data_IF_755437745720
#
_entry.id   IF_755437745720
#
_cell.length_a   1.000
_cell.length_b   1.000
_cell.length_c   1.000
_cell.angle_alpha   90.00
_cell.angle_beta   90.00
_cell.angle_gamma   90.00
#
_symmetry.space_group_name_H-M   'P 1'
#
loop_
_entity.id
_entity.type
_entity.pdbx_description
1 polymer ?
#
# COMPACT_ATOMS: atom_id res chain seq x y z
N UNK A 1 -5.14 14.23 4.52
CA UNK A 1 -5.42 12.83 3.75
C UNK A 1 -4.36 11.86 4.95
N UNK A 2 -4.77 10.76 5.18
CA UNK A 2 -4.65 9.82 6.09
C UNK A 2 -4.10 8.68 5.39
N UNK A 3 -2.51 8.69 4.78
CA UNK A 3 -2.05 7.72 3.92
C UNK A 3 -0.67 7.28 4.58
N UNK A 4 -0.51 5.87 5.10
CA UNK A 4 0.18 5.70 5.71
C UNK A 4 0.79 3.98 5.05
N UNK A 5 2.39 4.67 5.36
CA UNK A 5 3.60 3.57 4.31
C UNK A 5 4.17 2.71 5.32
N UNK A 6 4.75 1.67 4.92
CA UNK A 6 5.58 0.50 5.26
C UNK A 6 5.88 -0.47 4.38
N UNK A 7 7.12 -1.23 5.10
CA UNK A 7 7.81 -2.31 4.18
C UNK A 7 6.92 -3.82 4.18
N UNK A 8 7.14 -3.91 5.95
CA UNK A 8 6.51 -5.34 5.82
C UNK A 8 5.03 -5.38 6.50
N UNK A 9 4.62 -4.11 7.09
CA UNK A 9 3.14 -3.73 7.35
C UNK A 9 3.09 -4.44 9.06
N UNK A 10 1.77 -5.78 8.93
CA UNK A 10 1.89 -6.18 9.95
C UNK A 10 2.70 -7.62 10.18
N UNK A 11 3.26 -8.25 8.84
CA UNK A 11 3.77 -9.74 8.65
C UNK A 11 4.43 -10.40 9.54
N UNK A 12 3.90 -10.40 10.74
CA UNK A 12 4.98 -11.57 12.15
C UNK A 12 5.86 -12.52 11.29
N UNK A 13 6.07 -13.08 10.24
CA UNK A 13 6.75 -13.98 9.75
C UNK A 13 7.89 -13.21 10.01
N UNK A 14 7.97 -11.78 9.94
CA UNK A 14 9.19 -11.12 9.62
C UNK A 14 9.41 -10.19 10.95
N UNK A 15 9.52 -10.59 12.47
CA UNK A 15 9.33 -10.28 13.55
C UNK A 15 10.57 -9.54 13.97
N UNK A 16 11.38 -9.27 13.18
CA UNK A 16 12.96 -8.12 13.34
C UNK A 16 12.29 -6.88 12.22
N UNK A 17 11.34 -7.08 11.72
CA UNK A 17 11.08 -5.69 11.07
C UNK A 17 9.78 -5.42 11.24
N UNK A 18 9.08 -5.05 12.59
CA UNK A 18 7.66 -4.92 12.84
C UNK A 18 7.74 -3.19 13.86
N UNK A 19 8.81 -2.64 13.56
CA UNK A 19 8.24 -1.47 14.41
C UNK A 19 7.11 -0.02 13.84
N UNK A 20 6.64 -0.50 12.96
CA UNK A 20 5.31 0.04 12.17
C UNK A 20 4.27 -0.77 12.65
N UNK A 21 4.28 -1.88 13.25
CA UNK A 21 3.30 -3.14 13.96
C UNK A 21 2.37 -2.02 14.61
N UNK A 22 2.68 -1.77 16.10
CA UNK A 22 1.80 -1.15 16.73
C UNK A 22 1.73 0.11 16.25
N UNK A 23 1.86 0.59 15.48
CA UNK A 23 1.55 2.13 15.38
C UNK A 23 0.02 1.65 14.19
N UNK A 24 0.54 0.38 13.27
CA UNK A 24 -0.58 0.27 12.31
C UNK A 24 -2.39 -0.33 13.41
N UNK A 25 -1.56 -1.28 14.13
CA UNK A 25 -3.19 -1.28 15.12
C UNK A 25 -3.46 -0.07 15.65
N UNK A 26 -2.72 0.66 16.43
CA UNK A 26 -3.17 1.84 16.99
C UNK A 26 -3.81 2.51 16.01
N UNK A 27 -3.81 2.91 14.96
CA UNK A 27 -3.85 3.32 13.81
C UNK A 27 -5.29 3.02 13.18
N UNK A 28 -5.64 1.24 13.11
CA UNK A 28 -7.25 0.71 12.90
C UNK A 28 -7.53 0.65 13.76
N UNK A 29 -7.45 1.05 14.96
CA UNK A 29 -8.40 0.49 16.36
C UNK A 29 -9.91 1.10 16.09
N UNK A 30 -10.44 0.35 16.78
CA UNK A 30 -12.08 0.58 16.05
C UNK A 30 -12.38 0.96 14.59
N UNK A 31 -11.84 0.02 13.60
CA UNK A 31 -11.83 0.77 12.30
C UNK A 31 -12.44 -0.43 11.46
N UNK A 32 -13.27 -0.29 10.56
CA UNK A 32 -13.86 -1.35 9.73
C UNK A 32 -12.45 -1.61 8.38
N UNK A 33 -12.12 -2.46 8.49
CA UNK A 33 -10.86 -2.51 7.68
C UNK A 33 -11.28 -3.62 6.04
N UNK A 34 -10.68 -3.13 5.05
CA UNK A 34 -11.26 -3.57 3.76
C UNK A 34 -9.51 -3.67 3.72
N UNK A 35 -8.77 -5.30 3.32
CA UNK A 35 -7.32 -5.90 3.04
C UNK A 35 -7.55 -6.02 1.83
N UNK A 36 -6.77 -5.57 0.90
CA UNK A 36 -6.78 -5.91 -0.68
C UNK A 36 -5.83 -6.54 -0.92
N UNK A 37 -5.83 -7.91 -1.70
CA UNK A 37 -4.56 -8.68 -1.73
C UNK A 37 -4.25 -8.77 -2.71
N UNK A 38 -4.48 -7.62 -4.10
CA UNK A 38 -4.70 -8.07 -5.47
C UNK A 38 -3.25 -7.87 -6.28
N UNK A 39 -2.05 -7.64 -4.95
CA UNK A 39 -0.29 -7.61 -5.29
C UNK A 39 -0.19 -8.77 -5.87
N UNK A 40 -0.83 -9.46 -5.24
CA UNK A 40 -0.45 -10.91 -5.85
C UNK A 40 -1.73 -11.57 -6.46
N UNK A 41 -1.49 -12.38 -7.68
CA UNK A 41 -2.22 -13.07 -8.83
C UNK A 41 -2.96 -14.34 -8.11
N UNK A 42 -2.27 -14.86 -7.41
CA UNK A 42 -2.97 -16.37 -6.96
C UNK A 42 -3.16 -16.32 -5.88
N UNK A 43 -4.21 -16.86 -5.34
CA UNK A 43 -4.77 -16.98 -4.01
C UNK A 43 -4.33 -17.66 -2.84
N UNK A 44 -3.11 -18.75 -3.04
CA UNK A 44 -2.24 -19.64 -2.32
C UNK A 44 -0.87 -18.65 -1.84
N UNK A 45 -0.80 -18.11 -2.77
CA UNK A 45 0.55 -16.45 -2.70
C UNK A 45 0.29 -15.35 -1.85
N UNK A 46 -1.01 -15.11 -1.28
CA UNK A 46 -1.51 -14.06 -0.76
C UNK A 46 -1.38 -14.33 0.73
N UNK A 47 -0.05 -14.74 1.23
CA UNK A 47 -0.12 -15.19 2.61
C UNK A 47 -0.47 -13.76 3.65
N UNK A 48 0.42 -12.88 3.12
CA UNK A 48 0.52 -11.56 3.63
C UNK A 48 -0.52 -10.72 4.07
N UNK A 49 -1.87 -11.04 3.17
CA UNK A 49 -3.28 -10.59 3.48
C UNK A 49 -3.74 -11.85 4.66
N UNK A 50 -3.76 -13.06 4.57
CA UNK A 50 -3.99 -13.70 5.50
C UNK A 50 -3.35 -13.46 6.71
N UNK A 51 -2.15 -13.21 6.91
CA UNK A 51 -1.46 -12.88 8.46
C UNK A 51 -2.33 -11.46 8.89
N UNK A 52 -2.12 -10.04 7.83
CA UNK A 52 -2.76 -9.25 8.21
C UNK A 52 -3.99 -9.42 8.69
N UNK A 53 -4.89 -10.39 8.36
CA UNK A 53 -6.43 -10.82 8.26
C UNK A 53 -6.69 -11.38 9.78
N UNK A 54 -5.51 -12.73 10.45
CA UNK A 54 -5.07 -12.87 11.42
C UNK A 54 -4.52 -11.79 12.34
N UNK A 55 -3.90 -11.10 12.27
CA UNK A 55 -3.01 -10.07 13.09
C UNK A 55 -4.22 -8.73 13.30
N UNK A 56 -5.19 -8.66 12.50
CA UNK A 56 -6.14 -7.45 13.10
C UNK A 56 -7.08 -8.17 13.06
N UNK A 57 -7.68 -9.81 13.59
CA UNK A 57 -8.40 -10.21 14.68
C UNK A 57 -7.80 -10.31 15.65
N UNK A 58 -6.53 -10.74 16.04
CA UNK A 58 -5.97 -10.60 17.54
C UNK A 58 -6.41 -9.56 18.37
N UNK A 59 -6.50 -8.19 17.46
CA UNK A 59 -6.23 -7.20 17.86
C UNK A 59 -7.76 -6.54 17.83
N UNK A 60 -8.49 -7.36 17.74
CA UNK A 60 -10.59 -7.02 17.96
C UNK A 60 -10.23 -6.06 16.68
N UNK A 61 -9.64 -5.94 15.81
CA UNK A 61 -9.79 -5.20 14.10
C UNK A 61 -10.64 -5.83 13.93
N UNK A 62 -12.03 -5.33 12.96
CA UNK A 62 -13.09 -5.64 12.53
C UNK A 62 -12.10 -5.48 10.54
N UNK A 63 -12.29 -6.27 10.00
CA UNK A 63 -11.45 -6.82 8.68
C UNK A 63 -11.84 -7.90 7.85
N UNK A 64 -11.91 -7.50 6.78
CA UNK A 64 -12.27 -8.61 5.36
C UNK A 64 -11.52 -8.20 4.11
N UNK A 65 -10.88 -9.58 3.97
CA UNK A 65 -9.86 -9.48 2.65
C UNK A 65 -11.03 -9.42 1.40
N UNK A 66 -11.06 -8.49 1.03
CA UNK A 66 -11.85 -8.27 -0.57
C UNK A 66 -11.27 -8.34 -1.94
N UNK A 67 -11.26 -9.42 -2.65
CA UNK A 67 -10.67 -9.76 -3.96
C UNK A 67 -10.88 -8.81 -5.10
N UNK A 68 -10.91 -7.84 -5.43
CA UNK A 68 -11.06 -6.78 -6.32
C UNK A 68 -11.17 -7.27 -7.79
N UNK A 69 -10.90 -8.63 -7.93
CA UNK A 69 -11.02 -9.40 -9.30
C UNK A 69 -12.62 -10.54 -9.17
N UNK A 70 -12.82 -10.16 -7.87
CA UNK A 70 -13.90 -11.55 -7.27
C UNK A 70 -15.58 -10.23 -7.14
N UNK A 71 -14.96 -9.47 -6.20
CA UNK A 71 -16.14 -8.98 -5.81
C UNK A 71 -16.00 -8.04 -5.26
N UNK A 72 -17.17 -6.91 -5.73
CA UNK A 72 -17.29 -5.48 -5.27
C UNK A 72 -16.89 -4.96 -3.78
N UNK A 73 -15.93 -3.76 -4.40
CA UNK A 73 -15.41 -3.02 -3.36
C UNK A 73 -16.50 -1.93 -2.61
N UNK A 74 -17.54 -2.36 -1.43
CA UNK A 74 -18.36 -1.68 -1.08
C UNK A 74 -17.63 -0.52 -0.42
N UNK A 75 -16.84 0.45 -0.85
CA UNK A 75 -16.17 1.27 0.37
C UNK A 75 -16.81 1.82 1.64
N UNK A 76 -17.69 2.10 1.41
CA UNK A 76 -18.75 3.38 2.19
C UNK A 76 -19.17 1.73 3.55
N UNK A 77 -18.59 1.09 3.59
CA UNK A 77 -18.34 -0.08 4.80
C UNK A 77 -17.12 -0.25 5.89
N UNK A 78 -16.29 0.72 4.94
CA UNK A 78 -15.09 0.77 5.44
C UNK A 78 -14.64 1.97 6.05
N UNK A 79 -13.71 2.09 7.14
CA UNK A 79 -13.08 3.37 7.73
C UNK A 79 -11.85 3.10 6.93
N UNK A 80 -10.83 2.05 7.03
CA UNK A 80 -9.92 2.07 6.51
C UNK A 80 -9.22 0.92 4.78
N UNK A 81 -8.66 1.09 3.85
CA UNK A 81 -7.46 0.37 3.36
C UNK A 81 -6.20 -0.07 3.43
N UNK A 82 -6.20 -1.44 3.70
CA UNK A 82 -4.86 -1.98 3.64
C UNK A 82 -4.70 -2.60 2.82
N UNK A 83 -3.66 -2.37 1.73
CA UNK A 83 -3.05 -2.57 0.44
C UNK A 83 -2.13 -3.35 0.76
N UNK A 84 -2.08 -4.92 0.78
CA UNK A 84 -0.87 -5.79 0.57
C UNK A 84 0.33 -5.95 0.05
N UNK A 85 1.68 -6.61 0.06
CA UNK A 85 2.29 -6.55 -0.37
C UNK A 85 2.35 -7.10 -1.41
N UNK A 86 3.23 -7.33 -2.61
CA UNK A 86 3.17 -8.47 -3.82
C UNK A 86 4.29 -7.24 -4.86
N UNK A 87 3.15 -7.43 -5.92
CA UNK A 87 3.65 -6.75 -7.01
C UNK A 87 2.76 -5.29 -7.16
N UNK A 88 3.20 -4.35 -7.37
CA UNK A 88 2.73 -2.65 -7.55
C UNK A 88 1.53 -3.05 -8.60
N UNK A 89 2.41 -3.58 -10.34
CA UNK A 89 1.42 -3.32 -11.84
C UNK A 89 0.42 -4.31 -11.04
N UNK A 90 0.38 -5.66 -10.70
CA UNK A 90 -0.41 -6.06 -10.54
C UNK A 90 -2.20 -5.65 -9.50
N UNK A 91 -1.24 -4.78 -8.33
CA UNK A 91 -2.50 -4.14 -7.89
C UNK A 91 -3.06 -3.10 -8.57
N UNK A 92 -2.79 -2.52 -9.24
CA UNK A 92 -2.94 -1.55 -9.89
C UNK A 92 -4.04 -1.46 -11.19
N UNK A 93 -3.35 -2.99 -11.84
CA UNK A 93 -4.19 -3.17 -12.74
C UNK A 93 -5.65 -3.63 -12.17
N UNK A 94 -5.33 -5.01 -10.97
CA UNK A 94 -7.23 -4.91 -10.55
C UNK A 94 -7.63 -3.64 -10.23
N UNK A 95 -7.26 -2.77 -9.64
CA UNK A 95 -7.88 -1.20 -9.01
C UNK A 95 -8.41 -1.00 -10.39
N UNK A 96 -7.74 -0.80 -11.56
CA UNK A 96 -8.26 -0.58 -12.66
C UNK A 96 -9.47 -1.53 -12.95
N UNK A 97 -8.90 -2.41 -13.67
CA UNK A 97 -10.18 -3.46 -14.41
C UNK A 97 -11.16 -3.66 -13.32
N UNK A 98 -11.42 -3.44 -12.02
CA UNK A 98 -12.44 -3.55 -11.43
C UNK A 98 -13.16 -2.27 -10.93
N UNK A 99 -12.83 -0.95 -11.87
CA UNK A 99 -13.34 0.28 -11.74
C UNK A 99 -13.11 1.31 -10.63
N UNK A 100 -12.48 0.62 -9.53
CA UNK A 100 -12.00 1.09 -7.89
C UNK A 100 -10.90 2.04 -8.39
N UNK A 101 -10.40 2.55 -9.19
CA UNK A 101 -9.61 3.87 -9.36
C UNK A 101 -10.23 5.14 -8.67
N UNK A 102 -11.05 5.56 -9.70
CA UNK A 102 -11.67 6.56 -8.76
C UNK A 102 -12.50 6.61 -7.63
N UNK A 103 -12.72 5.28 -7.28
CA UNK A 103 -13.36 5.08 -5.95
C UNK A 103 -12.50 5.05 -4.75
N UNK A 104 -11.22 4.94 -5.25
CA UNK A 104 -10.19 4.50 -4.02
C UNK A 104 -9.92 5.68 -4.01
N UNK A 105 -9.85 6.66 -5.12
CA UNK A 105 -9.25 8.10 -5.14
C UNK A 105 -10.07 8.83 -4.08
N UNK A 106 -11.45 8.66 -4.57
CA UNK A 106 -12.35 9.33 -3.45
C UNK A 106 -12.43 9.17 -1.83
N UNK A 107 -12.03 8.05 -1.83
CA UNK A 107 -11.69 7.58 -0.42
C UNK A 107 -10.92 8.59 0.18
N UNK A 108 -9.76 8.14 -0.29
CA UNK A 108 -8.71 9.30 -0.04
C UNK A 108 -8.78 10.27 0.50
N UNK A 109 -8.96 11.20 -0.98
CA UNK A 109 -9.85 12.61 -0.80
C UNK A 109 -10.99 12.74 0.09
N UNK A 110 -11.86 12.02 0.59
CA UNK A 110 -12.78 12.28 1.85
C UNK A 110 -12.28 11.88 3.38
N UNK A 111 -11.02 11.48 3.34
CA UNK A 111 -9.77 11.69 4.27
C UNK A 111 -9.97 9.85 4.72
N UNK A 112 -10.27 9.30 4.22
CA UNK A 112 -10.14 7.69 4.51
C UNK A 112 -8.88 7.41 4.77
N UNK A 113 -8.44 6.45 5.88
CA UNK A 113 -7.16 5.92 6.40
C UNK A 113 -6.91 4.37 5.18
N UNK A 114 -5.42 4.90 4.54
CA UNK A 114 -4.96 3.92 3.71
C UNK A 114 -3.95 3.32 3.90
N UNK A 115 -3.20 1.93 5.07
CA UNK A 115 -2.46 1.35 5.11
C UNK A 115 -1.97 0.77 3.51
N UNK A 116 -0.64 1.15 3.32
CA UNK A 116 -0.20 0.76 2.09
C UNK A 116 1.37 0.07 2.36
N UNK A 117 1.70 -1.92 2.14
CA UNK A 117 2.64 -1.99 2.55
C UNK A 117 3.31 -2.86 1.43
N UNK A 118 4.44 -2.67 1.20
CA UNK A 118 5.41 -2.45 -0.02
C UNK A 118 4.79 -2.43 -1.13
N UNK A 119 4.43 -3.32 -2.06
CA UNK A 119 3.67 -2.42 -3.36
C UNK A 119 2.72 -2.30 -3.06
N UNK A 120 1.56 -2.13 -2.17
CA UNK A 120 0.54 -1.17 -1.50
C UNK A 120 1.09 0.34 -1.20
N UNK A 121 2.48 0.20 -0.83
CA UNK A 121 3.04 1.49 -0.52
C UNK A 121 3.39 2.37 -1.73
N UNK A 122 3.99 1.83 -3.08
CA UNK A 122 4.68 1.94 -4.07
C UNK A 122 3.43 3.08 -5.00
N UNK A 123 2.58 2.81 -5.00
CA UNK A 123 1.34 3.03 -6.10
C UNK A 123 0.97 4.61 -5.65
N UNK A 124 1.46 5.55 -4.59
CA UNK A 124 0.65 6.84 -4.55
C UNK A 124 1.74 7.75 -5.12
N UNK A 125 2.32 7.64 -5.97
CA UNK A 125 2.88 8.54 -6.76
C UNK A 125 2.51 8.12 -8.20
N UNK A 126 2.25 9.33 -9.14
CA UNK A 126 2.19 9.01 -10.30
C UNK A 126 2.88 7.65 -11.25
N UNK A 127 4.04 7.89 -10.78
CA UNK A 127 5.06 6.78 -11.31
C UNK A 127 5.40 5.75 -10.82
N UNK A 128 5.07 4.39 -10.45
CA UNK A 128 6.25 3.52 -9.60
C UNK A 128 6.92 2.71 -9.98
N UNK A 129 7.53 1.68 -9.33
CA UNK A 129 8.69 0.69 -10.16
C UNK A 129 7.61 -0.30 -10.37
N UNK A 130 7.94 -1.40 -10.93
CA UNK A 130 7.87 -3.10 -11.07
C UNK A 130 8.50 -3.64 -11.78
N UNK A 131 9.06 -4.50 -10.90
CA UNK A 131 9.98 -5.18 -10.82
C UNK A 131 9.22 -7.25 -11.20
N UNK A 132 8.46 -7.20 -11.76
CA UNK A 132 7.45 -8.78 -12.11
C UNK A 132 8.25 -9.19 -13.15
N UNK A 133 9.11 -8.20 -13.97
CA UNK A 133 9.92 -9.01 -15.35
C UNK A 133 12.02 -9.00 -14.91
N UNK A 134 11.56 -8.64 -13.80
CA UNK A 134 13.26 -8.94 -13.42
C UNK A 134 14.35 -7.61 -13.46
N UNK A 135 13.34 -6.85 -14.30
CA UNK A 135 13.75 -5.04 -14.40
C UNK A 135 12.85 -4.35 -14.17
N UNK A 136 13.87 -3.57 -13.52
CA UNK A 136 12.93 -2.19 -13.00
C UNK A 136 12.56 -1.04 -14.16
N UNK A 137 11.07 -1.83 -14.15
CA UNK A 137 10.57 -0.66 -14.67
C UNK A 137 9.47 0.41 -14.40
N UNK A 138 9.95 1.77 -15.04
CA UNK A 138 8.47 2.73 -14.24
C UNK A 138 7.40 2.93 -14.79
N UNK A 139 6.19 2.53 -14.14
CA UNK A 139 5.46 2.44 -14.77
C UNK A 139 4.56 3.93 -14.14
N UNK A 140 3.33 4.16 -15.00
CA UNK A 140 2.82 5.36 -15.02
C UNK A 140 0.97 5.83 -14.82
N UNK A 141 1.06 4.56 -13.93
CA UNK A 141 -0.65 4.51 -13.83
C UNK A 141 -1.07 4.54 -12.10
N UNK A 142 -0.09 5.07 -11.45
CA UNK A 142 -0.38 4.89 -9.85
C UNK A 142 -1.35 6.28 -9.25
N UNK A 143 -1.33 6.68 -8.07
CA UNK A 143 -2.28 7.82 -7.80
C UNK A 143 -1.45 8.45 -7.72
N UNK A 144 -2.41 9.54 -8.06
CA UNK A 144 -0.81 11.18 -8.53
C UNK A 144 -0.74 12.20 -6.84
N UNK A 145 -0.93 11.30 -5.86
CA UNK A 145 -0.69 12.08 -4.04
C UNK A 145 0.81 12.75 -4.07
N UNK A 146 1.67 11.92 -4.38
CA UNK A 146 3.24 11.86 -4.01
C UNK A 146 3.95 12.54 -5.25
N UNK A 147 4.80 13.27 -5.07
CA UNK A 147 6.36 13.91 -6.14
C UNK A 147 7.07 12.56 -6.32
N UNK A 148 7.41 12.21 -5.46
CA UNK A 148 8.53 10.98 -5.70
C UNK A 148 8.43 9.45 -5.58
N UNK A 149 8.79 8.99 -6.24
CA UNK A 149 8.74 7.46 -6.27
C UNK A 149 9.15 6.87 -5.12
N UNK A 150 8.25 5.76 -4.32
CA UNK A 150 7.82 5.41 -3.26
C UNK A 150 8.83 3.88 -3.41
N UNK A 151 10.02 3.94 -2.50
CA UNK A 151 11.00 2.41 -2.61
C UNK A 151 10.39 1.92 -1.62
N UNK A 152 10.02 0.67 -0.68
CA UNK A 152 9.88 -0.52 0.11
C UNK A 152 11.26 -1.36 0.41
N UNK A 153 11.81 -1.51 1.48
CA UNK A 153 13.02 -2.57 1.33
C UNK A 153 14.14 -2.06 0.96
N UNK A 154 14.51 -0.79 0.85
CA UNK A 154 15.33 0.12 0.41
C UNK A 154 16.41 -0.31 0.69
N UNK A 155 16.82 -0.84 2.33
CA UNK A 155 18.60 -0.99 2.91
C UNK A 155 18.28 -2.90 2.62
N UNK A 156 17.58 -3.49 1.75
CA UNK A 156 17.64 -4.90 1.13
C UNK A 156 17.69 -5.11 -0.24
N UNK A 157 17.50 -3.64 -1.37
CA UNK A 157 17.94 -4.01 -2.60
C UNK A 157 19.17 -4.04 -2.69
N UNK A 158 19.37 -5.21 -3.85
CA UNK A 158 20.68 -5.55 -4.70
C UNK A 158 21.04 -3.81 -4.75
N UNK A 159 22.57 -4.02 -5.19
CA UNK A 159 23.13 -2.65 -5.06
C UNK A 159 23.10 -2.79 -7.13
N UNK A 160 22.87 -3.68 -7.86
CA UNK A 160 22.79 -3.36 -9.28
C UNK A 160 21.18 -2.66 -9.44
N UNK A 161 20.16 -2.94 -8.97
CA UNK A 161 19.33 -2.11 -8.75
C UNK A 161 19.22 -0.57 -7.90
N UNK A 162 20.01 -0.41 -7.20
CA UNK A 162 20.09 0.98 -6.54
C UNK A 162 20.56 1.78 -7.85
N UNK A 163 21.87 1.06 -8.69
CA UNK A 163 22.16 2.13 -9.89
C UNK A 163 21.30 2.37 -10.45
N UNK A 164 19.83 1.91 -11.07
CA UNK A 164 19.06 1.65 -11.54
C UNK A 164 17.57 2.69 -11.58
N UNK A 165 17.37 3.13 -10.15
CA UNK A 165 16.45 3.33 -9.24
C UNK A 165 16.82 4.96 -9.50
N UNK A 166 16.06 5.87 -9.61
CA UNK A 166 15.68 7.52 -9.83
C UNK A 166 16.30 8.37 -8.69
N UNK A 167 17.08 9.36 -8.53
CA UNK A 167 17.48 9.92 -7.44
C UNK A 167 16.76 10.28 -6.95
N UNK A 168 15.36 10.83 -6.82
CA UNK A 168 14.65 11.22 -6.32
C UNK A 168 13.29 10.52 -5.83
N UNK A 169 13.79 9.74 -4.59
CA UNK A 169 12.75 8.74 -4.30
C UNK A 169 12.50 8.96 -2.85
N UNK A 170 11.30 8.64 -2.03
CA UNK A 170 10.75 8.42 -0.77
C UNK A 170 11.90 6.92 -0.41
N UNK A 171 13.06 6.52 0.50
CA UNK A 171 13.06 5.65 0.71
C UNK A 171 12.30 5.02 2.39
N UNK A 172 11.85 3.66 1.77
CA UNK A 172 11.25 3.39 3.46
C UNK A 172 12.05 1.82 3.83
N UNK A 173 12.94 1.91 4.93
CA UNK A 173 14.14 0.84 5.36
C UNK A 173 12.52 -0.08 5.74
N UNK A 174 13.07 -1.83 5.85
CA UNK A 174 12.65 -2.79 6.31
C UNK A 174 11.80 -2.81 8.01
N UNK A 175 13.05 -1.70 8.76
CA UNK A 175 12.83 -1.11 10.35
C UNK A 175 12.27 -0.08 10.37
N UNK A 176 11.93 0.70 9.46
CA UNK A 176 11.37 1.88 9.93
C UNK A 176 9.84 1.70 10.45
N UNK A 177 9.38 3.10 10.79
CA UNK A 177 8.20 3.38 11.91
C UNK A 177 7.43 3.80 10.54
N UNK A 178 5.86 3.51 11.28
CA UNK A 178 5.11 3.95 9.80
C UNK A 178 5.20 5.17 9.60
N UNK A 179 5.33 5.23 8.13
CA UNK A 179 5.89 6.49 7.66
C UNK A 179 4.00 7.11 7.50
N UNK A 180 3.73 8.17 7.47
CA UNK A 180 2.64 8.97 7.54
C UNK A 180 3.10 10.07 5.99
N UNK A 181 2.37 9.56 4.83
CA UNK A 181 2.65 10.71 3.98
C UNK A 181 2.05 12.13 4.07
N UNK A 182 3.07 12.79 4.07
CA UNK A 182 2.84 14.48 3.40
C UNK A 182 2.56 14.82 2.43
N UNK A 183 1.41 14.92 2.30
CA UNK A 183 0.48 15.47 0.90
C UNK A 183 0.89 16.83 0.88
N UNK A 184 1.50 17.12 -0.60
CA UNK A 184 1.52 19.16 -0.49
C UNK A 184 -0.02 19.01 -0.90
N UNK A 185 -0.83 20.16 0.04
CA UNK A 185 -1.96 20.42 -0.21
C UNK A 185 -2.00 21.20 -1.55
N UNK A 186 -2.37 21.07 -2.48
CA UNK A 186 -2.39 21.64 -3.64
C UNK A 186 -3.59 23.00 -3.40
N UNK A 187 -2.54 23.90 -3.37
CA UNK A 187 -2.79 24.93 -3.44
C UNK A 187 -3.57 25.55 -4.56
N UNK A 188 -4.86 25.21 -5.04
CA UNK A 188 -5.49 25.68 -5.92
C UNK A 188 -5.33 27.06 -6.73
N UNK A 189 -4.53 27.54 -7.32
CA UNK A 189 -3.59 28.79 -8.51
C UNK A 189 -5.24 28.81 -9.17
N UNK A 190 -6.49 28.76 -8.29
CA UNK A 190 -7.57 29.89 -9.54
C UNK A 190 -6.92 31.40 -9.82
N UNK A 191 -6.16 31.55 -11.33
CA UNK A 191 -5.94 32.47 -11.76
C UNK A 191 -6.70 32.37 -13.08
#
# INVERSE_FOLDING_TARGET
MNIYLTSYGVDTRYRDYMNSYEDIISVLKNRNVAIIPNAKLVSEDRTNSKVAKEEFTKNGINSKIIDLDKQDLNIEKYDALYLSGGEPKNLMDSIIKSNNYEVIKKFIDDGGIIIGQSAGAMIFNKNYLDTTTGELLVMNNGFDYYDKIIVPHYDNLPDELLDKIPRDILKIKDNDNLYKLDIKENCGNDE
#
